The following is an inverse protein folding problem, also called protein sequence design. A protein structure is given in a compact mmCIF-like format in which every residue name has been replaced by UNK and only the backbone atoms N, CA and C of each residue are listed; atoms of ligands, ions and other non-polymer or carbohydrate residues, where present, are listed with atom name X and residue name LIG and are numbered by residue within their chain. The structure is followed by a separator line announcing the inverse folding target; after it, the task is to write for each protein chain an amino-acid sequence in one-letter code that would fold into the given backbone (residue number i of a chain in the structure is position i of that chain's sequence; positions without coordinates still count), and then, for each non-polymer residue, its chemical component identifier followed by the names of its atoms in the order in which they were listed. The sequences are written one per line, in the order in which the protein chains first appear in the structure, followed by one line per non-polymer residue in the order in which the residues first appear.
data_IF_946436325219
#
_entry.id   IF_946436325219
#
_cell.length_a   1.000
_cell.length_b   1.000
_cell.length_c   1.000
_cell.angle_alpha   90.00
_cell.angle_beta   90.00
_cell.angle_gamma   90.00
#
_symmetry.space_group_name_H-M   'P 1'
#
loop_
_entity.id
_entity.type
_entity.pdbx_description
1 polymer ?
#
# COMPACT_ATOMS: atom_id res chain seq x y z
N UNK A 1 -15.66 10.95 5.95
CA UNK A 1 -14.49 10.45 4.68
C UNK A 1 -15.40 9.51 4.05
N UNK A 2 -14.77 9.50 2.53
CA UNK A 2 -15.56 8.22 1.67
C UNK A 2 -14.31 7.45 1.16
N UNK A 3 -14.14 6.15 1.56
CA UNK A 3 -12.85 5.41 1.12
C UNK A 3 -11.58 5.08 2.45
N UNK A 4 -11.09 3.79 2.97
CA UNK A 4 -10.70 3.48 3.70
C UNK A 4 -9.34 2.60 3.45
N UNK A 5 -8.81 3.47 2.27
CA UNK A 5 -7.41 3.12 1.39
C UNK A 5 -6.36 4.16 2.26
N UNK A 6 -4.98 3.63 2.09
CA UNK A 6 -3.75 4.66 2.49
C UNK A 6 -4.28 5.89 2.75
N UNK A 7 -5.23 6.68 1.45
CA UNK A 7 -5.39 7.77 1.81
C UNK A 7 -6.07 8.51 2.92
N UNK A 8 -7.03 7.38 2.94
CA UNK A 8 -8.26 7.60 3.59
C UNK A 8 -7.76 7.61 5.37
N UNK A 9 -7.25 6.30 5.71
CA UNK A 9 -6.63 6.46 6.70
C UNK A 9 -5.39 7.39 7.69
N UNK A 10 -5.12 7.89 6.67
CA UNK A 10 -4.16 9.36 6.52
C UNK A 10 -4.88 10.78 6.82
N UNK A 11 -5.75 10.92 5.91
CA UNK A 11 -6.44 11.93 6.23
C UNK A 11 -7.35 11.78 7.38
N UNK A 12 -8.17 10.42 7.49
CA UNK A 12 -8.71 10.84 9.15
C UNK A 12 -7.76 10.83 10.20
N UNK A 13 -6.09 10.43 10.02
CA UNK A 13 -5.22 10.36 11.35
C UNK A 13 -4.55 11.96 11.55
N UNK A 14 -4.39 12.58 10.30
CA UNK A 14 -4.73 14.37 9.98
C UNK A 14 -5.55 14.78 10.29
N UNK A 15 -6.54 14.84 9.84
CA UNK A 15 -7.92 15.61 10.39
C UNK A 15 -7.67 15.39 11.81
N UNK A 16 -7.77 14.47 12.66
CA UNK A 16 -8.19 14.42 14.10
C UNK A 16 -6.61 15.20 15.03
N UNK A 17 -5.38 15.47 14.10
CA UNK A 17 -4.68 16.65 14.68
C UNK A 17 -5.32 18.15 14.86
N UNK A 18 -6.83 18.30 14.53
CA UNK A 18 -7.72 19.53 14.78
C UNK A 18 -8.73 18.84 15.43
N UNK A 19 -9.32 19.63 16.19
CA UNK A 19 -10.79 19.73 16.65
C UNK A 19 -12.09 19.19 15.69
N UNK A 20 -12.01 18.14 14.92
CA UNK A 20 -12.72 17.90 14.10
C UNK A 20 -12.85 16.08 14.36
N UNK A 21 -14.41 16.37 14.46
CA UNK A 21 -15.25 15.04 14.46
C UNK A 21 -14.91 14.23 12.96
N UNK A 22 -14.62 13.05 13.03
CA UNK A 22 -14.39 12.46 11.47
C UNK A 22 -14.81 10.91 11.53
N UNK A 23 -16.16 11.12 10.58
CA UNK A 23 -16.70 9.61 10.51
C UNK A 23 -16.18 9.54 8.88
N UNK A 24 -15.35 8.18 9.09
CA UNK A 24 -14.59 7.20 7.87
C UNK A 24 -16.11 5.82 7.34
N UNK A 25 -16.15 6.15 6.28
CA UNK A 25 -17.19 5.33 5.69
C UNK A 25 -16.29 4.76 4.80
N UNK A 26 -16.18 2.83 4.66
CA UNK A 26 -15.49 2.23 4.17
C UNK A 26 -16.49 0.82 2.97
N UNK A 27 -16.55 0.86 1.74
CA UNK A 27 -17.49 0.07 1.58
C UNK A 27 -17.48 -1.74 1.76
N UNK A 28 -16.13 -1.84 2.19
CA UNK A 28 -15.65 -3.27 2.75
C UNK A 28 -15.46 -3.43 3.77
N UNK A 29 -15.30 -4.90 4.32
CA UNK A 29 -15.16 -5.00 5.82
C UNK A 29 -14.00 -4.98 6.45
N UNK A 30 -12.73 -4.33 5.68
CA UNK A 30 -11.27 -3.84 6.42
C UNK A 30 -10.95 -2.60 5.51
N UNK A 31 -9.98 -2.32 6.51
CA UNK A 31 -9.13 -0.66 5.59
C UNK A 31 -8.42 -1.57 4.47
N UNK A 32 -7.53 -0.82 3.66
CA UNK A 32 -6.96 -0.69 2.87
C UNK A 32 -6.90 -1.76 1.81
N UNK A 33 -8.03 -2.67 1.88
CA UNK A 33 -8.72 -3.34 0.63
C UNK A 33 -8.43 -3.54 -0.27
N UNK A 34 -8.60 -1.66 -1.08
CA UNK A 34 -9.12 -1.75 -2.39
C UNK A 34 -7.16 -1.52 -2.86
N UNK A 35 -7.10 -0.38 -3.57
CA UNK A 35 -5.84 -0.33 -4.29
C UNK A 35 -4.23 -0.44 -3.36
N UNK A 36 -4.88 -0.07 -2.27
CA UNK A 36 -3.68 -0.08 -1.12
C UNK A 36 -3.32 -1.53 -0.69
N UNK A 37 -3.96 -2.42 -1.29
CA UNK A 37 -3.46 -3.59 -1.10
C UNK A 37 -2.32 -4.20 -1.65
N UNK A 38 -2.25 -4.07 -3.07
CA UNK A 38 -1.35 -4.33 -4.51
C UNK A 38 -0.36 -2.87 -4.83
N UNK A 39 0.49 -3.23 -4.90
CA UNK A 39 1.63 -2.09 -5.08
C UNK A 39 3.11 -2.91 -5.48
N UNK A 40 3.72 -1.81 -5.23
CA UNK A 40 5.19 -2.16 -5.15
C UNK A 40 6.28 -2.26 -3.81
N UNK A 41 5.07 -1.56 -3.00
CA UNK A 41 5.94 -1.46 -1.45
C UNK A 41 6.71 -0.43 -1.66
N UNK A 42 7.18 0.31 -2.53
CA UNK A 42 8.31 1.65 -2.67
C UNK A 42 8.54 2.85 -2.48
N UNK A 43 9.14 3.32 -1.30
CA UNK A 43 8.90 4.79 -0.74
C UNK A 43 10.03 5.34 -1.43
N UNK A 44 9.29 5.81 -2.58
CA UNK A 44 10.22 6.81 -3.82
C UNK A 44 10.64 8.07 -3.44
N UNK A 45 11.65 8.16 -3.75
CA UNK A 45 12.63 9.54 -3.50
C UNK A 45 12.18 10.84 -4.34
N UNK A 46 10.96 10.98 -5.26
CA UNK A 46 10.68 11.80 -6.23
C UNK A 46 11.85 11.91 -7.15
N UNK A 47 13.01 11.57 -7.26
CA UNK A 47 14.26 11.91 -8.72
C UNK A 47 13.40 11.81 -9.91
N UNK A 48 12.52 11.05 -9.82
CA UNK A 48 11.78 10.66 -11.51
C UNK A 48 10.82 11.42 -12.07
N UNK A 49 10.06 12.38 -10.75
CA UNK A 49 9.08 13.54 -11.28
C UNK A 49 9.38 14.64 -11.81
N UNK A 50 8.40 14.73 -12.29
CA UNK A 50 8.83 16.82 -13.23
C UNK A 50 8.69 17.73 -12.23
N UNK A 51 9.73 18.60 -12.54
CA UNK A 51 10.05 19.52 -11.53
C UNK A 51 8.98 20.48 -11.39
N UNK A 52 9.14 21.17 -9.98
CA UNK A 52 7.37 21.69 -9.91
C UNK A 52 5.79 21.59 -10.24
N UNK A 53 5.92 19.93 -10.06
CA UNK A 53 4.82 19.84 -9.52
C UNK A 53 4.53 19.31 -8.40
N UNK A 54 2.94 19.25 -7.59
CA UNK A 54 2.75 19.12 -6.65
C UNK A 54 3.09 17.89 -6.15
N UNK A 55 3.22 16.84 -7.16
CA UNK A 55 3.54 15.48 -7.07
C UNK A 55 4.99 15.40 -6.61
N UNK A 56 5.73 15.90 -7.36
CA UNK A 56 6.83 16.08 -7.00
C UNK A 56 7.67 16.62 -5.65
N UNK A 57 6.59 17.96 -5.47
CA UNK A 57 7.14 18.53 -3.86
C UNK A 57 6.27 17.59 -2.63
N UNK A 58 5.31 16.94 -2.88
CA UNK A 58 4.56 16.34 -1.80
C UNK A 58 5.21 15.11 -1.74
N UNK A 59 6.61 14.56 -2.80
CA UNK A 59 7.06 13.05 -2.74
C UNK A 59 8.34 13.33 -1.92
N UNK A 60 9.15 14.71 -2.42
CA UNK A 60 10.22 14.77 -1.44
C UNK A 60 10.13 14.90 -0.55
N UNK A 61 9.06 15.93 0.56
CA UNK A 61 8.46 15.93 1.45
C UNK A 61 7.91 14.81 2.68
N UNK A 62 7.71 13.74 1.95
CA UNK A 62 6.64 12.93 2.69
C UNK A 62 7.99 11.83 2.74
N UNK A 63 8.79 11.81 1.58
CA UNK A 63 10.30 10.33 1.90
C UNK A 63 11.18 11.39 2.89
N UNK A 64 11.54 12.68 3.09
CA UNK A 64 12.07 13.05 4.18
C UNK A 64 11.79 12.83 5.13
N UNK A 65 10.40 12.57 5.94
CA UNK A 65 9.55 12.66 6.88
C UNK A 65 9.54 11.15 7.22
N UNK A 66 9.55 9.90 6.27
CA UNK A 66 9.21 8.64 6.05
C UNK A 66 9.73 8.00 7.06
N UNK A 67 10.85 8.09 7.59
CA UNK A 67 11.50 7.22 9.02
C UNK A 67 10.97 7.75 10.33
N UNK A 68 10.88 8.93 10.39
CA UNK A 68 9.77 9.59 11.81
C UNK A 68 8.42 9.17 11.34
N UNK A 69 7.38 9.18 10.70
CA UNK A 69 6.32 8.35 10.80
C UNK A 69 5.92 6.97 10.65
N UNK A 70 7.21 6.29 10.34
CA UNK A 70 7.22 4.86 10.57
C UNK A 70 7.25 4.64 12.14
N UNK A 71 8.23 5.38 12.83
CA UNK A 71 8.54 5.28 13.92
C UNK A 71 7.18 5.76 14.88
N UNK A 72 6.68 6.66 14.65
CA UNK A 72 5.57 7.03 15.03
C UNK A 72 4.19 6.23 15.19
N UNK A 73 4.20 5.33 13.97
CA UNK A 73 3.43 4.32 13.51
C UNK A 73 3.36 2.72 14.12
N UNK A 74 4.74 2.50 14.60
CA UNK A 74 5.54 1.54 14.46
C UNK A 74 4.98 0.47 13.69
N UNK A 75 5.69 0.72 12.60
CA UNK A 75 5.86 0.16 11.00
C UNK A 75 7.42 -0.16 10.77
N UNK A 76 7.42 -1.44 10.19
CA UNK A 76 8.68 -1.60 9.62
C UNK A 76 8.55 -0.90 8.58
N UNK A 77 9.87 -0.20 8.58
CA UNK A 77 10.96 0.57 7.11
C UNK A 77 12.22 0.42 6.60
N UNK A 78 12.70 -0.08 5.36
CA UNK A 78 14.25 -0.36 4.82
C UNK A 78 14.09 0.79 4.16
N UNK A 79 15.25 1.64 4.49
CA UNK A 79 15.99 2.98 3.43
C UNK A 79 17.26 2.17 2.63
N UNK A 80 16.65 1.08 2.15
CA UNK A 80 17.71 0.28 1.28
C UNK A 80 18.29 0.74 0.11
N UNK A 81 17.74 1.96 -0.30
CA UNK A 81 18.08 2.76 -1.42
C UNK A 81 17.37 1.87 -2.97
N UNK A 82 17.77 2.41 -4.02
CA UNK A 82 17.55 1.84 -5.37
C UNK A 82 18.72 1.92 -6.19
N UNK A 83 18.54 1.61 -7.47
CA UNK A 83 19.81 1.48 -8.53
C UNK A 83 18.77 1.41 -9.64
N UNK A 84 18.21 2.34 -10.40
CA UNK A 84 17.59 3.00 -11.32
C UNK A 84 18.56 2.39 -12.90
N UNK A 85 18.57 1.08 -13.10
CA UNK A 85 19.81 0.28 -14.11
C UNK A 85 19.48 0.55 -15.76
N UNK A 86 20.14 0.84 -16.56
CA UNK A 86 20.40 0.67 -17.62
C UNK A 86 21.45 0.04 -18.76
N UNK A 87 21.15 -0.90 -19.82
CA UNK A 87 22.01 -2.16 -20.50
C UNK A 87 23.12 -1.38 -21.75
N UNK A 88 22.27 0.27 -21.41
CA UNK A 88 22.60 0.63 -22.75
C UNK A 88 22.35 2.27 -23.09
N UNK A 89 23.08 2.94 -24.35
CA UNK A 89 23.42 4.24 -24.40
C UNK A 89 21.75 5.31 -24.06
N UNK A 90 20.25 5.14 -24.55
CA UNK A 90 19.49 5.37 -24.72
C UNK A 90 18.77 5.53 -23.52
N UNK A 91 19.08 4.31 -22.70
CA UNK A 91 18.75 4.27 -21.38
C UNK A 91 19.64 4.94 -20.33
N UNK A 92 20.86 4.75 -20.41
CA UNK A 92 22.10 6.28 -19.97
C UNK A 92 21.29 7.99 -20.25
N UNK A 93 21.11 8.17 -21.13
CA UNK A 93 20.43 9.30 -21.49
C UNK A 93 19.02 9.72 -20.56
N UNK A 94 18.26 8.59 -20.35
CA UNK A 94 17.00 8.69 -19.38
C UNK A 94 18.09 8.41 -18.34
N UNK A 95 18.62 7.96 -17.17
CA UNK A 95 19.32 7.89 -16.28
C UNK A 95 19.83 9.58 -16.03
N UNK A 96 20.38 9.59 -17.12
CA UNK A 96 21.10 11.56 -17.08
C UNK A 96 20.28 12.67 -16.66
N UNK A 97 19.03 12.33 -17.54
CA UNK A 97 17.66 13.23 -17.42
C UNK A 97 17.04 13.09 -15.80
N UNK A 98 16.99 11.53 -15.19
CA UNK A 98 16.19 11.98 -13.86
C UNK A 98 17.10 12.21 -13.18
N UNK A 99 18.30 11.52 -13.11
CA UNK A 99 19.57 12.89 -12.26
C UNK A 99 19.35 14.20 -11.96
N UNK A 100 19.19 15.01 -13.43
CA UNK A 100 18.78 16.54 -13.25
C UNK A 100 17.66 16.45 -12.65
N UNK A 101 16.31 15.96 -13.06
CA UNK A 101 15.73 16.38 -12.60
C UNK A 101 15.35 16.41 -10.91
N UNK A 102 15.67 14.83 -10.17
CA UNK A 102 16.02 14.56 -9.14
C UNK A 102 16.78 15.82 -8.26
N UNK A 103 17.71 16.16 -8.93
CA UNK A 103 18.80 17.69 -8.72
C UNK A 103 17.80 18.51 -8.04
N UNK A 104 17.22 18.82 -9.49
CA UNK A 104 16.12 20.22 -9.17
C UNK A 104 14.94 20.19 -8.60
N UNK A 105 14.36 18.76 -8.17
CA UNK A 105 13.71 18.73 -6.81
C UNK A 105 14.38 18.59 -5.82
N UNK A 106 15.12 18.93 -5.73
CA UNK A 106 16.03 18.83 -4.17
C UNK A 106 16.56 17.56 -3.45
N UNK A 107 16.68 16.11 -4.42
CA UNK A 107 16.66 14.90 -3.89
C UNK A 107 18.03 14.91 -3.31
N UNK A 108 18.69 14.98 -1.87
CA UNK A 108 19.82 14.41 -1.95
C UNK A 108 20.72 12.85 -1.98
N UNK A 109 21.86 13.15 -2.45
CA UNK A 109 22.87 12.10 -2.92
C UNK A 109 23.00 11.14 -3.77
N UNK A 110 21.87 11.81 -4.93
CA UNK A 110 21.90 11.29 -6.25
C UNK A 110 23.42 11.02 -6.58
N UNK A 111 23.80 9.87 -7.22
CA UNK A 111 25.13 9.89 -8.39
C UNK A 111 24.69 9.00 -9.62
N UNK A 112 25.08 8.98 -10.53
CA UNK A 112 25.51 8.21 -11.54
C UNK A 112 26.62 7.39 -11.32
N UNK A 113 26.78 6.14 -11.81
CA UNK A 113 27.52 5.08 -11.13
C UNK A 113 27.77 4.10 -12.84
N UNK A 114 28.55 3.68 -12.90
CA UNK A 114 29.41 2.99 -13.84
C UNK A 114 28.78 1.36 -13.71
N UNK A 115 28.91 0.57 -14.96
CA UNK A 115 27.93 -0.91 -14.50
C UNK A 115 29.10 -1.51 -14.09
N UNK A 116 30.29 -1.19 -13.43
CA UNK A 116 31.09 -1.67 -13.01
C UNK A 116 31.05 -1.64 -11.16
N UNK A 117 31.13 -0.54 -10.85
CA UNK A 117 30.35 0.06 -9.91
C UNK A 117 28.97 -0.40 -9.63
N UNK A 118 28.61 -0.27 -10.22
CA UNK A 118 26.36 -0.81 -10.15
C UNK A 118 26.17 -2.54 -9.58
N UNK A 119 27.49 -3.55 -10.15
CA UNK A 119 27.85 -5.04 -9.70
C UNK A 119 28.65 -4.83 -8.39
N UNK A 120 29.44 -3.93 -8.30
CA UNK A 120 29.93 -4.13 -6.46
C UNK A 120 28.85 -4.09 -5.26
N UNK A 121 27.72 -2.97 -5.77
CA UNK A 121 27.13 -2.68 -4.59
C UNK A 121 25.83 -3.58 -5.21
N UNK A 122 25.56 -4.56 -6.39
CA UNK A 122 24.56 -5.62 -6.57
C UNK A 122 25.14 -6.55 -7.54
N UNK A 123 26.27 -7.63 -6.78
CA UNK A 123 26.79 -8.49 -7.59
C UNK A 123 25.73 -9.38 -8.44
N UNK A 124 24.97 -9.40 -8.30
CA UNK A 124 24.11 -10.50 -8.96
C UNK A 124 23.36 -9.55 -10.15
N UNK A 125 23.75 -8.71 -10.71
CA UNK A 125 23.31 -7.77 -11.60
C UNK A 125 24.04 -8.46 -12.82
N UNK A 126 23.32 -8.17 -14.01
CA UNK A 126 24.43 -8.70 -15.58
C UNK A 126 25.30 -7.69 -15.71
N UNK A 127 26.64 -8.71 -16.15
CA UNK A 127 27.64 -7.58 -16.65
C UNK A 127 27.70 -6.48 -18.11
N UNK A 128 26.62 -6.44 -18.64
CA UNK A 128 25.62 -5.68 -19.45
C UNK A 128 25.51 -4.61 -18.95
N UNK A 129 25.01 -4.38 -17.75
CA UNK A 129 25.24 -3.20 -16.94
C UNK A 129 26.22 -1.90 -17.70
N UNK A 130 25.47 -1.16 -18.04
CA UNK A 130 26.00 -0.07 -18.69
C UNK A 130 26.32 1.52 -18.10
N UNK A 131 25.31 1.97 -17.03
CA UNK A 131 25.24 2.54 -16.37
C UNK A 131 23.91 2.23 -14.78
N UNK A 132 24.30 3.05 -13.79
CA UNK A 132 23.08 3.20 -12.69
C UNK A 132 22.75 4.67 -12.64
N UNK A 133 21.49 4.68 -12.04
CA UNK A 133 21.51 6.36 -11.03
C UNK A 133 21.06 5.40 -9.43
N UNK A 134 21.81 5.90 -8.41
CA UNK A 134 21.96 5.50 -7.60
C UNK A 134 21.10 6.23 -6.55
N UNK A 135 20.33 5.72 -5.76
CA UNK A 135 19.22 7.08 -5.14
C UNK A 135 19.41 6.12 -3.90
N UNK A 136 19.81 6.86 -2.63
CA UNK A 136 19.63 6.11 -1.45
C UNK A 136 18.38 6.13 -0.63
N UNK A 137 18.05 7.58 -0.95
CA UNK A 137 16.51 8.07 -0.21
C UNK A 137 15.40 7.29 -0.83
N UNK A 138 15.26 5.97 -1.58
CA UNK A 138 14.61 5.02 -1.41
C UNK A 138 14.31 3.66 -0.57
N UNK A 139 12.98 3.53 -0.70
CA UNK A 139 13.19 2.45 0.60
C UNK A 139 11.88 1.77 0.28
N UNK A 140 11.72 0.90 1.17
CA UNK A 140 10.59 0.14 1.24
C UNK A 140 9.38 -0.33 2.54
N UNK A 141 8.61 -0.13 2.41
CA UNK A 141 7.56 -0.44 3.57
C UNK A 141 6.26 -1.23 3.43
N UNK A 142 5.72 -2.35 4.29
CA UNK A 142 4.65 -2.75 4.06
C UNK A 142 3.43 -1.91 4.27
N UNK A 143 2.85 -2.12 2.86
CA UNK A 143 1.80 -0.94 2.18
C UNK A 143 0.78 -1.72 3.60
N UNK A 144 -0.01 -2.21 3.78
CA UNK A 144 -1.11 -3.11 4.81
C UNK A 144 -0.91 -2.61 6.27
N UNK A 145 0.42 -2.81 6.74
CA UNK A 145 0.73 -2.09 7.91
C UNK A 145 0.83 -0.79 8.27
N UNK A 146 1.28 0.00 7.33
CA UNK A 146 1.38 1.24 7.02
C UNK A 146 0.01 2.39 7.31
N UNK A 147 -0.82 1.45 6.46
CA UNK A 147 -2.40 2.17 6.89
C UNK A 147 -3.38 1.60 7.53
N UNK A 148 -3.43 0.40 7.83
CA UNK A 148 -3.79 -0.28 9.16
C UNK A 148 -3.09 0.55 10.14
N UNK A 149 -1.89 0.93 10.40
CA UNK A 149 -1.35 1.93 11.26
C UNK A 149 -2.02 3.21 11.86
N UNK A 150 -2.18 3.68 10.17
CA UNK A 150 -2.80 5.16 9.92
C UNK A 150 -3.94 4.81 10.89
N UNK A 151 -4.88 3.83 10.25
CA UNK A 151 -6.34 3.96 10.45
C UNK A 151 -6.91 3.85 12.14
N UNK A 152 -5.52 2.70 12.44
CA UNK A 152 -5.65 2.29 14.42
C UNK A 152 -5.14 3.59 15.33
N UNK A 153 -4.29 4.93 14.52
CA UNK A 153 -3.95 6.08 14.91
C UNK A 153 -5.08 6.95 15.04
N UNK A 154 -5.66 6.99 13.91
CA UNK A 154 -6.94 7.52 13.31
C UNK A 154 -8.10 7.43 14.57
N UNK A 155 -8.25 6.13 14.77
CA UNK A 155 -9.62 5.59 15.56
C UNK A 155 -9.19 5.85 17.67
N UNK A 156 -7.99 5.86 17.36
CA UNK A 156 -6.95 5.86 18.91
C UNK A 156 -7.04 7.39 19.67
N UNK A 157 -7.55 8.14 18.33
CA UNK A 157 -7.50 9.80 18.01
C UNK A 157 -9.08 10.18 18.15
N UNK A 158 -9.93 9.41 18.40
CA UNK A 158 -11.61 9.11 17.96
C UNK A 158 -11.93 9.52 16.55
N UNK A 159 -11.37 8.92 15.99
CA UNK A 159 -11.89 9.29 14.39
C UNK A 159 -12.63 7.59 14.60
N UNK A 160 -14.19 7.59 13.82
CA UNK A 160 -15.26 6.77 13.76
C UNK A 160 -14.89 5.89 12.60
N UNK A 161 -14.70 4.59 12.30
CA UNK A 161 -15.11 3.84 11.19
C UNK A 161 -16.03 3.34 11.21
N UNK A 162 -16.67 3.63 9.81
CA UNK A 162 -18.17 2.77 9.24
C UNK A 162 -17.25 1.61 8.48
N UNK A 163 -17.21 0.15 8.54
CA UNK A 163 -17.01 -0.20 7.76
C UNK A 163 -18.14 -1.45 6.98
N UNK A 164 -18.03 -2.10 5.61
CA UNK A 164 -19.42 -2.36 5.15
C UNK A 164 -20.27 -1.10 4.58
N UNK A 165 -19.98 0.48 4.96
CA UNK A 165 -20.27 0.97 4.57
C UNK A 165 -20.68 2.14 3.58
N UNK A 166 -21.55 1.43 2.09
CA UNK A 166 -20.90 2.02 1.31
C UNK A 166 -22.05 3.52 0.92
N UNK A 167 -21.14 4.42 0.41
CA UNK A 167 -21.92 5.69 -0.32
C UNK A 167 -22.71 5.58 -1.54
N UNK A 168 -24.37 5.51 -1.66
CA UNK A 168 -24.53 5.06 -2.64
C UNK A 168 -25.30 6.91 -3.18
N UNK A 169 -25.58 7.54 -2.24
CA UNK A 169 -25.88 9.11 -2.70
C UNK A 169 -25.17 9.90 -2.13
N UNK A 170 -24.99 11.02 -2.57
CA UNK A 170 -24.51 12.50 -1.58
C UNK A 170 -25.62 13.70 -2.07
N UNK A 171 -26.18 14.32 -1.53
CA UNK A 171 -26.95 15.53 -1.61
C UNK A 171 -26.46 16.61 -1.17
N UNK A 172 -26.74 17.73 -1.31
CA UNK A 172 -26.28 19.05 -0.73
C UNK A 172 -27.44 19.44 0.28
N UNK A 173 -27.20 19.66 1.56
CA UNK A 173 -28.02 20.08 2.94
C UNK A 173 -27.59 21.80 3.25
N UNK A 174 -28.69 22.37 3.34
CA UNK A 174 -28.19 23.42 4.87
C UNK A 174 -26.89 23.27 5.89
N UNK A 175 -25.85 24.24 5.52
CA UNK A 175 -24.43 24.03 6.01
C UNK A 175 -23.60 22.65 5.91
N UNK A 176 -24.20 22.13 4.86
CA UNK A 176 -22.94 20.73 4.33
C UNK A 176 -23.62 19.60 3.64
N UNK A 177 -23.73 18.39 3.86
CA UNK A 177 -23.89 17.36 3.14
C UNK A 177 -24.51 16.18 3.94
N UNK A 178 -25.52 15.45 2.80
CA UNK A 178 -26.07 14.00 3.42
C UNK A 178 -25.40 12.99 2.35
N UNK A 179 -24.93 12.26 3.11
CA UNK A 179 -24.44 10.54 2.52
C UNK A 179 -25.31 9.78 2.86
N UNK A 180 -25.93 9.20 1.68
CA UNK A 180 -26.96 8.11 2.13
C UNK A 180 -26.06 6.73 1.96
N UNK A 181 -26.42 5.64 2.96
CA UNK A 181 -25.76 4.51 2.42
C UNK A 181 -27.04 3.75 2.25
N UNK A 182 -26.98 2.18 2.54
CA UNK A 182 -28.16 1.00 2.08
C UNK A 182 -29.28 1.29 3.50
N UNK A 183 -27.95 1.38 5.00
CA UNK A 183 -28.63 1.20 6.25
C UNK A 183 -29.23 2.18 6.59
N UNK A 184 -27.92 3.56 6.49
CA UNK A 184 -28.42 5.05 7.05
C UNK A 184 -27.66 5.95 6.37
N UNK A 185 -28.11 7.23 6.93
CA UNK A 185 -27.89 8.62 6.20
C UNK A 185 -26.77 9.14 7.26
N UNK A 186 -25.77 10.14 6.75
CA UNK A 186 -24.62 10.67 7.44
C UNK A 186 -24.68 12.18 6.95
N UNK A 187 -25.12 12.88 8.00
CA UNK A 187 -25.33 14.22 8.06
C UNK A 187 -23.43 14.90 8.07
N UNK A 188 -22.47 15.48 7.12
CA UNK A 188 -21.47 16.68 7.10
C UNK A 188 -20.78 17.98 7.11
N UNK A 189 -20.64 18.32 7.74
CA UNK A 189 -20.14 19.86 7.20
C UNK A 189 -19.06 19.86 6.13
N UNK A 190 -17.92 18.44 5.96
CA UNK A 190 -17.21 18.44 5.17
C UNK A 190 -17.17 17.06 4.47
N UNK A 191 -16.57 16.52 2.84
CA UNK A 191 -16.51 15.75 2.39
C UNK A 191 -15.61 15.86 2.19
N UNK A 192 -14.97 14.91 2.40
CA UNK A 192 -13.30 14.17 1.11
C UNK A 192 -13.45 12.95 1.25
N UNK A 193 -13.41 12.78 -0.25
CA UNK A 193 -13.91 11.93 -1.44
C UNK A 193 -12.41 10.73 -1.61
N UNK A 194 -12.28 9.47 -0.83
CA UNK A 194 -10.88 8.98 -0.89
C UNK A 194 -11.07 7.54 -1.72
N UNK A 195 -12.13 7.57 -1.82
CA UNK A 195 -12.61 6.69 -2.74
C UNK A 195 -11.88 5.52 -3.92
N UNK A 196 -10.36 6.23 -4.08
CA UNK A 196 -9.48 5.30 -5.25
C UNK A 196 -10.08 4.85 -6.04
N UNK A 197 -10.46 3.87 -6.71
CA UNK A 197 -11.22 3.27 -8.39
C UNK A 197 -12.47 4.01 -8.07
N UNK A 198 -13.13 4.24 -6.71
CA UNK A 198 -13.97 4.78 -7.44
C UNK A 198 -14.58 6.55 -7.32
N UNK A 199 -13.37 6.90 -6.93
CA UNK A 199 -13.11 8.25 -6.84
C UNK A 199 -14.05 9.17 -7.67
N UNK A 200 -14.03 8.94 -9.55
CA UNK A 200 -14.74 9.83 -9.85
C UNK A 200 -16.15 9.27 -10.00
N UNK A 201 -16.90 8.19 -9.77
CA UNK A 201 -18.00 8.11 -9.58
C UNK A 201 -18.66 8.35 -8.42
N UNK A 202 -17.95 8.39 -7.55
CA UNK A 202 -18.32 9.03 -6.14
C UNK A 202 -18.74 10.45 -5.77
N UNK A 203 -17.67 11.21 -7.04
CA UNK A 203 -17.78 12.37 -7.21
C UNK A 203 -19.23 12.65 -7.78
N UNK A 204 -19.51 11.93 -9.15
CA UNK A 204 -20.48 11.77 -9.88
C UNK A 204 -21.64 11.78 -9.61
N UNK A 205 -21.86 11.22 -8.12
CA UNK A 205 -23.04 11.51 -7.22
C UNK A 205 -23.66 12.73 -7.16
N UNK A 206 -22.60 13.89 -6.69
CA UNK A 206 -23.38 14.83 -6.83
C UNK A 206 -22.51 16.01 -7.86
N UNK A 207 -21.05 16.00 -8.08
CA UNK A 207 -21.06 16.89 -9.08
C UNK A 207 -19.98 16.74 -9.93
N UNK A 208 -20.23 16.82 -11.19
CA UNK A 208 -19.43 16.18 -12.56
C UNK A 208 -17.80 16.32 -12.54
N UNK A 209 -17.27 15.25 -12.51
CA UNK A 209 -15.68 15.26 -12.17
C UNK A 209 -15.24 15.45 -13.73
N UNK A 210 -13.94 16.44 -13.84
CA UNK A 210 -13.42 16.82 -14.73
C UNK A 210 -12.48 15.69 -15.52
N UNK A 211 -12.45 14.53 -14.81
CA UNK A 211 -11.22 13.71 -14.82
C UNK A 211 -12.54 12.38 -14.80
N UNK A 212 -11.76 11.20 -15.41
CA UNK A 212 -12.11 9.57 -15.62
C UNK A 212 -11.37 8.39 -15.38
N UNK A 213 -11.64 7.52 -14.61
CA UNK A 213 -10.75 6.88 -13.81
C UNK A 213 -10.78 5.57 -15.09
N UNK A 214 -9.62 5.46 -15.24
CA UNK A 214 -9.71 4.20 -16.40
C UNK A 214 -8.78 3.13 -15.73
N UNK A 215 -8.99 2.35 -15.38
CA UNK A 215 -8.03 1.44 -14.43
C UNK A 215 -6.88 0.73 -15.22
N UNK A 216 -5.90 0.74 -15.01
CA UNK A 216 -4.77 -0.24 -15.88
C UNK A 216 -4.06 -0.97 -14.45
N UNK A 217 -4.31 -2.63 -14.73
CA UNK A 217 -4.10 -3.82 -14.25
C UNK A 217 -2.14 -3.72 -14.62
N UNK A 218 -1.46 -4.52 -13.62
CA UNK A 218 -0.24 -5.06 -13.74
C UNK A 218 0.51 -6.23 -13.09
N UNK A 219 0.57 -7.38 -13.58
CA UNK A 219 1.36 -8.53 -12.77
C UNK A 219 2.57 -8.14 -11.78
N UNK A 220 2.82 -9.41 -10.65
CA UNK A 220 3.96 -9.28 -10.06
C UNK A 220 3.94 -10.56 -9.93
N UNK A 221 5.23 -11.52 -9.30
CA UNK A 221 5.92 -12.30 -8.53
C UNK A 221 6.35 -12.28 -7.47
N UNK A 222 5.90 -12.72 -6.51
CA UNK A 222 7.19 -12.75 -5.38
C UNK A 222 7.48 -13.80 -5.15
N UNK A 223 8.93 -14.22 -4.80
CA UNK A 223 9.96 -15.08 -4.72
C UNK A 223 9.94 -15.03 -2.79
N UNK A 224 10.54 -16.42 -2.59
CA UNK A 224 10.52 -16.76 -1.44
C UNK A 224 12.17 -15.80 -0.95
N UNK A 225 12.19 -15.64 0.51
CA UNK A 225 13.08 -14.73 1.53
C UNK A 225 14.38 -15.86 1.19
N UNK A 226 14.19 -16.73 1.01
CA UNK A 226 15.34 -17.91 0.92
C UNK A 226 16.15 -17.85 -0.74
N UNK A 227 15.55 -16.82 -1.65
CA UNK A 227 16.19 -16.62 -3.10
C UNK A 227 17.44 -16.36 -2.91
N UNK A 228 18.08 -16.93 -2.96
CA UNK A 228 19.83 -16.65 -3.19
C UNK A 228 20.08 -15.28 -4.66
N UNK A 229 21.27 -14.84 -4.60
CA UNK A 229 21.43 -13.71 -5.14
C UNK A 229 20.17 -12.56 -5.18
N UNK A 230 19.32 -12.43 -4.58
CA UNK A 230 18.37 -11.34 -4.53
C UNK A 230 18.67 -10.05 -3.78
N UNK A 231 18.53 -9.40 -4.75
CA UNK A 231 19.07 -7.76 -4.26
C UNK A 231 18.83 -6.97 -3.35
N UNK A 232 19.69 -6.84 -2.54
CA UNK A 232 19.47 -5.43 -1.11
C UNK A 232 18.96 -4.35 -1.53
N UNK A 233 19.15 -3.92 -2.68
CA UNK A 233 18.59 -2.62 -3.30
C UNK A 233 17.36 -2.87 -4.07
N UNK A 234 17.03 -1.68 -4.22
CA UNK A 234 15.38 -1.71 -5.13
C UNK A 234 16.08 -1.33 -6.78
N UNK A 235 16.04 -2.60 -7.37
CA UNK A 235 16.56 -2.29 -9.09
C UNK A 235 15.15 -2.09 -9.65
N UNK A 236 15.74 -0.78 -10.93
CA UNK A 236 14.50 -0.78 -11.59
C UNK A 236 15.47 -0.48 -12.96
N UNK A 237 15.06 -0.95 -13.57
CA UNK A 237 15.53 -1.07 -14.83
C UNK A 237 14.58 -0.07 -16.29
N UNK A 238 15.98 0.41 -16.23
CA UNK A 238 15.03 1.19 -18.09
C UNK A 238 15.57 0.62 -19.36
N UNK A 239 14.56 0.11 -19.81
CA UNK A 239 15.01 -0.40 -21.18
C UNK A 239 15.29 0.83 -22.22
N UNK A 240 16.13 -0.46 -23.36
CA UNK A 240 16.41 0.55 -24.42
C UNK A 240 15.36 0.88 -25.50
N UNK A 241 14.35 -0.07 -25.86
CA UNK A 241 13.26 0.32 -26.53
C UNK A 241 12.58 1.15 -26.05
N UNK A 242 12.63 1.82 -24.81
CA UNK A 242 11.68 2.39 -24.19
C UNK A 242 10.32 2.03 -23.87
N UNK A 243 10.16 0.82 -23.79
CA UNK A 243 9.43 -0.24 -23.29
C UNK A 243 8.86 -0.21 -21.78
N UNK A 244 7.84 -0.86 -21.58
CA UNK A 244 7.65 -0.95 -19.96
C UNK A 244 9.25 -1.77 -19.24
N UNK A 245 9.73 -0.95 -17.77
CA UNK A 245 10.65 -1.19 -17.06
C UNK A 245 9.91 -2.38 -16.02
N UNK A 246 11.02 -2.65 -14.94
CA UNK A 246 10.85 -3.79 -14.45
C UNK A 246 11.69 -3.33 -13.07
N UNK A 247 10.98 -3.07 -11.94
CA UNK A 247 11.45 -2.89 -10.58
C UNK A 247 11.59 -4.60 -9.81
N UNK A 248 12.20 -5.05 -9.33
CA UNK A 248 12.85 -5.87 -8.22
C UNK A 248 12.86 -5.12 -7.06
N UNK A 249 12.03 -5.46 -5.94
CA UNK A 249 12.22 -5.23 -4.35
C UNK A 249 12.15 -5.78 -3.96
N UNK A 250 13.41 -5.69 -2.70
CA UNK A 250 13.57 -6.14 -1.87
C UNK A 250 12.65 -5.79 -0.58
N UNK A 251 11.54 -6.96 -0.11
CA UNK A 251 10.26 -5.71 0.62
C UNK A 251 10.97 -6.24 2.59
N UNK A 252 10.19 -5.70 3.09
CA UNK A 252 10.63 -5.49 4.37
C UNK A 252 10.75 -6.83 5.58
N UNK A 253 10.09 -7.41 5.11
CA UNK A 253 10.17 -9.12 5.55
C UNK A 253 10.61 -9.96 4.66
N UNK A 254 11.82 -9.65 3.85
CA UNK A 254 12.95 -10.71 3.09
C UNK A 254 12.04 -11.12 2.09
N UNK A 255 11.25 -11.15 1.21
CA UNK A 255 10.91 -11.94 0.11
C UNK A 255 11.12 -10.78 -0.84
N UNK A 256 11.30 -11.07 -2.03
CA UNK A 256 11.63 -10.14 -3.61
C UNK A 256 10.03 -9.88 -4.12
N UNK A 257 9.69 -9.18 -4.30
CA UNK A 257 8.36 -8.74 -5.12
C UNK A 257 8.61 -8.19 -6.87
N UNK A 258 9.11 -9.04 -7.69
CA UNK A 258 9.14 -8.65 -9.41
C UNK A 258 7.93 -8.23 -9.97
N UNK A 259 8.44 -7.23 -10.66
CA UNK A 259 6.84 -6.40 -11.33
C UNK A 259 6.98 -5.00 -11.31
N UNK A 260 6.23 -4.39 -11.73
CA UNK A 260 4.40 -4.80 -12.65
C UNK A 260 5.03 -5.06 -13.95
N UNK A 261 4.62 -5.78 -14.80
CA UNK A 261 4.04 -5.65 -16.00
C UNK A 261 2.60 -4.22 -16.21
N UNK A 262 2.02 -4.72 -17.21
CA UNK A 262 1.24 -3.50 -17.85
C UNK A 262 0.44 -3.82 -18.64
N UNK A 263 -1.32 -3.73 -18.50
CA UNK A 263 -2.61 -4.35 -19.00
C UNK A 263 -3.09 -3.53 -18.84
N UNK A 264 -3.22 -2.14 -19.90
CA UNK A 264 -4.06 -0.94 -20.11
C UNK A 264 -5.51 -1.46 -19.77
N UNK A 265 -6.58 -0.73 -19.63
CA UNK A 265 -8.04 -1.27 -19.32
C UNK A 265 -8.00 -2.72 -18.58
N UNK A 266 -7.09 -2.92 -17.48
CA UNK A 266 -7.41 -3.84 -16.88
C UNK A 266 -8.11 -3.51 -15.37
N UNK A 267 -9.28 -4.08 -15.15
CA UNK A 267 -10.16 -4.00 -14.31
C UNK A 267 -10.05 -5.52 -13.20
N UNK A 268 -9.82 -6.35 -13.27
CA UNK A 268 -9.68 -7.88 -13.18
C UNK A 268 -8.42 -7.83 -12.07
N UNK A 269 -8.35 -8.69 -10.63
CA UNK A 269 -7.38 -8.76 -10.20
C UNK A 269 -6.85 -10.36 -10.41
N UNK A 270 -7.38 -10.81 -11.74
CA UNK A 270 -6.74 -11.88 -12.36
C UNK A 270 -5.19 -11.70 -12.52
N UNK A 271 -4.37 -12.69 -12.64
CA UNK A 271 -2.81 -12.32 -13.26
C UNK A 271 -2.80 -13.62 -14.96
N UNK A 272 -2.29 -12.74 -15.53
CA UNK A 272 -2.27 -13.07 -17.07
C UNK A 272 -0.79 -13.91 -17.46
N UNK A 273 -0.75 -14.75 -18.33
CA UNK A 273 0.28 -15.94 -19.24
C UNK A 273 1.22 -14.50 -19.67
N UNK A 274 0.77 -13.84 -20.26
CA UNK A 274 1.65 -12.87 -21.23
C UNK A 274 2.62 -11.86 -19.63
N UNK A 275 1.77 -11.30 -18.76
CA UNK A 275 2.19 -10.21 -18.19
C UNK A 275 3.46 -11.12 -16.94
N UNK A 276 2.92 -12.36 -16.46
CA UNK A 276 3.93 -13.17 -15.79
C UNK A 276 5.19 -13.85 -16.66
N UNK A 277 4.91 -13.54 -17.97
CA UNK A 277 6.00 -14.27 -19.05
C UNK A 277 7.42 -12.74 -18.94
N UNK A 278 6.36 -11.61 -19.43
CA UNK A 278 7.20 -10.37 -19.42
C UNK A 278 7.68 -10.13 -18.05
N UNK A 279 7.42 -10.47 -17.04
CA UNK A 279 8.04 -10.43 -15.88
C UNK A 279 9.44 -11.34 -15.69
N UNK A 280 9.40 -12.06 -16.11
CA UNK A 280 10.16 -13.52 -16.44
C UNK A 280 11.40 -12.93 -16.37
N UNK A 281 11.13 -12.71 -18.16
CA UNK A 281 11.73 -12.39 -19.50
C UNK A 281 13.13 -10.91 -18.32
N UNK A 282 12.39 -10.12 -18.42
CA UNK A 282 13.02 -8.71 -18.08
C UNK A 282 13.69 -9.07 -16.70
N UNK A 283 13.74 -9.84 -15.85
CA UNK A 283 14.01 -10.05 -14.63
C UNK A 283 15.20 -11.04 -14.96
N UNK A 284 15.14 -12.34 -15.48
CA UNK A 284 16.48 -12.56 -16.14
C UNK A 284 17.91 -12.08 -17.18
N UNK A 285 17.17 -10.80 -18.13
CA UNK A 285 18.11 -9.96 -18.14
C UNK A 285 18.56 -9.10 -17.68
N UNK A 286 18.28 -8.68 -16.33
CA UNK A 286 18.92 -7.93 -15.35
C UNK A 286 19.68 -8.49 -14.40
N UNK A 287 18.83 -9.56 -13.98
CA UNK A 287 19.49 -10.70 -12.48
C UNK A 287 19.39 -12.17 -13.28
N UNK A 288 20.31 -12.32 -13.62
CA UNK A 288 21.12 -13.59 -14.88
C UNK A 288 20.60 -14.89 -13.90
N UNK A 289 21.09 -14.94 -12.65
CA UNK A 289 21.20 -15.96 -12.06
C UNK A 289 20.16 -16.04 -10.49
N UNK A 290 18.75 -15.46 -10.82
CA UNK A 290 18.21 -15.64 -9.85
C UNK A 290 17.15 -16.91 -10.03
N UNK A 291 17.29 -17.65 -9.19
CA UNK A 291 15.94 -18.55 -9.26
C UNK A 291 14.69 -18.27 -9.40
N UNK A 292 13.79 -18.41 -10.19
CA UNK A 292 12.47 -18.08 -10.48
C UNK A 292 11.87 -19.22 -9.44
N UNK A 293 12.22 -20.31 -9.63
CA UNK A 293 11.17 -21.27 -9.47
C UNK A 293 11.11 -21.03 -7.68
N UNK A 294 11.92 -20.57 -7.04
CA UNK A 294 11.36 -19.87 -6.01
C UNK A 294 10.87 -18.91 -5.93
N UNK A 295 9.46 -18.97 -7.08
CA UNK A 295 8.00 -18.44 -6.62
C UNK A 295 7.29 -18.85 -5.69
N UNK A 296 6.93 -18.31 -4.95
CA UNK A 296 5.85 -18.80 -4.12
C UNK A 296 4.31 -18.15 -4.50
N UNK A 297 4.36 -17.31 -4.96
CA UNK A 297 3.26 -16.55 -5.34
C UNK A 297 3.26 -14.91 -6.64
N UNK A 298 1.77 -15.05 -7.25
CA UNK A 298 1.63 -14.23 -8.37
C UNK A 298 0.26 -13.59 -7.85
N UNK A 299 0.63 -11.84 -8.03
CA UNK A 299 -1.01 -11.06 -7.37
C UNK A 299 -0.71 -9.93 -8.92
N UNK A 300 -2.34 -9.70 -9.27
CA UNK A 300 -2.65 -8.71 -10.07
C UNK A 300 -2.77 -6.86 -9.06
N UNK A 301 -2.39 -6.10 -9.64
CA UNK A 301 -2.48 -4.27 -9.00
C UNK A 301 -3.54 -3.98 -9.95
N UNK A 302 -4.62 -3.75 -9.64
CA UNK A 302 -5.42 -2.13 -10.20
C UNK A 302 -5.17 -1.29 -9.67
N UNK A 303 -4.55 -0.15 -10.91
CA UNK A 303 -4.29 1.33 -10.79
C UNK A 303 -5.13 2.32 -10.98
N UNK A 304 -5.64 3.24 -9.77
CA UNK A 304 -6.56 4.24 -10.66
C UNK A 304 -6.05 5.49 -11.50
N UNK A 305 -5.68 4.89 -12.94
CA UNK A 305 -5.36 5.67 -13.85
C UNK A 305 -6.35 7.23 -14.69
N UNK A 306 -6.09 8.61 -13.70
CA UNK A 306 -6.88 9.35 -14.09
C UNK A 306 -6.46 10.16 -15.68
N UNK A 307 -7.52 10.31 -16.51
CA UNK A 307 -7.61 10.60 -18.09
C UNK A 307 -8.55 11.52 -18.34
N UNK A 308 -8.05 12.50 -18.48
CA UNK A 308 -9.05 13.65 -19.33
C UNK A 308 -10.08 13.31 -20.07
N UNK A 309 -11.11 14.07 -20.39
CA UNK A 309 -12.27 13.71 -21.10
C UNK A 309 -11.81 13.61 -22.70
N UNK A 310 -10.83 13.86 -23.30
CA UNK A 310 -10.09 13.20 -24.30
C UNK A 310 -9.11 12.29 -24.47
N UNK A 311 -9.31 11.46 -23.70
CA UNK A 311 -8.24 10.37 -23.40
C UNK A 311 -6.45 10.83 -22.61
N UNK A 312 -6.61 11.93 -23.06
CA UNK A 312 -5.20 12.67 -22.30
C UNK A 312 -5.15 12.31 -20.79
N UNK A 313 -3.24 11.49 -21.05
CA UNK A 313 -2.53 11.08 -19.68
C UNK A 313 -2.18 12.24 -18.80
N UNK A 314 -2.96 12.47 -17.67
CA UNK A 314 -2.65 13.37 -16.61
C UNK A 314 -1.14 12.73 -15.89
N UNK A 315 -0.17 13.97 -15.45
CA UNK A 315 1.50 13.47 -15.13
C UNK A 315 1.17 13.84 -13.52
N UNK A 316 0.18 14.39 -12.92
CA UNK A 316 0.06 15.16 -11.40
C UNK A 316 -1.10 14.33 -11.02
N UNK A 317 -0.61 14.46 -9.39
CA UNK A 317 -2.20 14.11 -8.72
C UNK A 317 -3.53 15.20 -9.35
N UNK A 318 -4.76 14.73 -9.23
CA UNK A 318 -6.04 15.37 -9.22
C UNK A 318 -6.54 15.29 -8.16
N UNK A 319 -6.90 16.83 -7.49
CA UNK A 319 -7.16 17.15 -6.33
C UNK A 319 -8.67 18.19 -6.78
N UNK A 320 -9.90 17.78 -6.91
CA UNK A 320 -10.82 18.95 -6.85
C UNK A 320 -11.72 19.70 -5.70
N UNK A 321 -12.33 20.21 -5.92
CA UNK A 321 -12.75 21.13 -4.96
C UNK A 321 -14.28 22.01 -5.78
N UNK A 322 -15.15 20.99 -6.33
CA UNK A 322 -16.28 21.15 -7.00
C UNK A 322 -17.23 21.94 -6.09
N UNK A 323 -17.55 22.36 -4.80
CA UNK A 323 -18.00 23.23 -4.12
C UNK A 323 -17.49 22.80 -2.61
N UNK A 324 -17.83 24.55 -1.64
CA UNK A 324 -17.11 24.52 -0.37
C UNK A 324 -17.44 23.42 0.44
N UNK A 325 -16.61 23.05 1.27
CA UNK A 325 -16.40 21.85 2.02
C UNK A 325 -16.42 20.18 0.83
N UNK A 326 -16.20 20.35 -0.17
CA UNK A 326 -16.16 19.22 -0.56
C UNK A 326 -14.83 19.14 -1.33
N UNK A 327 -14.27 17.94 -1.22
CA UNK A 327 -12.64 17.88 -1.83
C UNK A 327 -12.71 16.32 -2.40
N UNK A 328 -12.31 16.19 -3.33
CA UNK A 328 -12.28 15.04 -4.22
C UNK A 328 -10.70 14.47 -4.46
N UNK A 329 -10.10 13.58 -4.40
CA UNK A 329 -8.88 12.89 -4.73
C UNK A 329 -8.62 11.78 -5.60
N UNK A 330 -8.72 12.14 -7.28
CA UNK A 330 -9.10 11.37 -8.11
C UNK A 330 -7.84 10.59 -8.56
N UNK A 331 -7.92 9.45 -8.61
CA UNK A 331 -6.72 8.99 -9.76
C UNK A 331 -5.50 9.13 -9.09
N UNK A 332 -5.42 9.20 -7.65
CA UNK A 332 -3.92 8.99 -6.48
C UNK A 332 -3.63 7.56 -7.04
N UNK A 333 -2.42 7.55 -7.80
CA UNK A 333 -1.70 6.22 -8.03
C UNK A 333 -0.14 6.65 -7.75
N UNK A 334 1.01 5.83 -8.18
CA UNK A 334 2.43 6.52 -7.58
C UNK A 334 2.57 8.07 -7.72
N UNK A 335 3.80 8.29 -6.52
CA UNK A 335 4.02 7.78 -5.70
C UNK A 335 2.56 7.82 -4.72
N UNK A 336 1.14 7.18 -4.55
CA UNK A 336 0.72 7.90 -3.54
C UNK A 336 0.46 7.34 -2.37
N UNK A 337 1.07 6.10 -2.42
CA UNK A 337 1.66 5.50 -0.83
C UNK A 337 2.52 6.28 -0.19
N UNK A 338 3.77 7.01 -0.75
CA UNK A 338 4.75 7.42 -0.49
C UNK A 338 4.13 8.50 0.26
N UNK A 339 2.81 9.62 -0.86
CA UNK A 339 2.37 10.64 -0.18
C UNK A 339 1.69 11.10 0.54
N UNK A 340 0.67 9.59 0.78
CA UNK A 340 -0.47 9.47 1.74
C UNK A 340 -0.29 10.32 3.13
N UNK A 341 0.62 10.51 3.98
CA UNK A 341 0.22 11.06 4.85
C UNK A 341 0.53 12.55 4.28
N UNK A 342 1.13 13.44 3.43
CA UNK A 342 1.26 14.49 2.90
C UNK A 342 -0.16 14.32 2.37
N UNK A 343 -0.57 13.96 1.71
CA UNK A 343 -1.71 14.29 0.71
C UNK A 343 -3.17 14.54 2.18
N UNK A 344 -2.53 13.27 3.04
CA UNK A 344 -3.92 13.49 4.49
C UNK A 344 -3.55 14.79 5.03
N UNK A 345 -2.39 15.44 5.10
CA UNK A 345 -1.77 16.76 5.64
C UNK A 345 -2.65 17.88 4.94
N UNK A 346 -2.69 17.74 3.96
CA UNK A 346 -3.04 18.44 2.61
C UNK A 346 -4.72 18.74 3.19
N UNK A 347 -5.17 17.66 2.65
CA UNK A 347 -6.68 17.29 3.11
C UNK A 347 -7.12 17.87 4.24
N UNK A 348 -6.83 17.38 5.75
CA UNK A 348 -6.44 18.24 7.32
C UNK A 348 -6.60 19.77 7.06
N UNK A 349 -5.34 20.30 6.60
CA UNK A 349 -5.35 22.07 6.08
C UNK A 349 -6.92 22.19 5.39
N UNK A 350 -7.00 22.11 4.52
CA UNK A 350 -8.00 22.19 3.68
C UNK A 350 -9.47 22.18 4.28
N UNK A 351 -9.51 21.31 5.06
CA UNK A 351 -10.58 20.78 5.97
C UNK A 351 -11.08 21.77 7.20
N UNK A 352 -9.33 21.89 7.71
CA UNK A 352 -9.47 22.65 9.04
C UNK A 352 -9.63 24.39 8.86
N UNK A 353 -9.50 24.62 7.72
CA UNK A 353 -9.55 26.24 7.23
C UNK A 353 -10.96 26.39 6.83
N UNK A 354 -12.00 25.26 6.08
CA UNK A 354 -12.66 25.59 5.94
C UNK A 354 -14.01 25.71 7.26
N UNK A 355 -13.91 24.80 7.91
CA UNK A 355 -14.07 24.83 9.21
C UNK A 355 -14.04 25.44 10.42
N UNK A 356 -12.91 26.13 10.15
CA UNK A 356 -12.53 27.39 10.93
C UNK A 356 -11.95 26.40 12.87
N UNK A 357 -11.20 25.08 12.38
CA UNK A 357 -10.84 24.41 13.58
C UNK A 357 -9.58 24.32 14.15
N UNK A 358 -9.83 24.25 15.40
CA UNK A 358 -8.27 24.39 16.01
C UNK A 358 -7.80 23.20 15.72
N UNK A 359 -6.09 23.27 16.52
CA UNK A 359 -5.51 22.38 16.64
C UNK A 359 -5.94 20.97 17.62
N UNK A 360 -5.67 20.17 17.50
CA UNK A 360 -6.24 18.93 19.11
C UNK A 360 -5.09 18.89 19.45
N UNK A 361 -4.93 19.54 20.83
CA UNK A 361 -3.53 19.73 21.59
C UNK A 361 -3.71 18.30 22.50
N UNK A 362 -4.52 17.03 22.61
CA UNK A 362 -4.79 15.58 23.03
C UNK A 362 -4.87 14.87 21.72
N UNK A 363 -4.40 15.06 20.69
CA UNK A 363 -3.43 14.24 19.95
C UNK A 363 -2.43 13.61 20.05
N UNK A 364 -2.31 11.99 20.14
CA UNK A 364 -1.08 11.56 19.87
C UNK A 364 -0.87 11.04 18.51
N UNK A 365 0.62 11.13 18.60
CA UNK A 365 0.99 10.39 17.36
C UNK A 365 1.48 9.17 17.11
N UNK A 366 1.56 8.75 18.33
CA UNK A 366 2.27 7.35 18.19
C UNK A 366 0.91 6.19 18.47
N UNK A 367 1.56 5.13 17.83
CA UNK A 367 0.82 3.63 17.96
C UNK A 367 1.95 2.66 18.54
N UNK A 368 1.46 2.02 19.21
CA UNK A 368 1.92 0.49 19.23
C UNK A 368 1.13 -0.70 18.15
N UNK A 369 2.35 -1.16 17.69
CA UNK A 369 2.00 -2.60 16.95
C UNK A 369 1.73 -3.45 17.62
N UNK A 370 1.28 -4.74 16.90
CA UNK A 370 1.28 -6.43 17.67
C UNK A 370 2.55 -6.26 17.67
N UNK A 371 2.36 -7.02 18.46
CA UNK A 371 4.36 -7.17 19.64
C UNK A 371 4.43 -8.51 18.68
N UNK A 372 5.55 -8.89 17.90
CA UNK A 372 5.66 -10.01 17.46
C UNK A 372 7.05 -10.84 17.73
N UNK A 373 6.41 -12.11 18.30
CA UNK A 373 7.51 -13.25 18.48
C UNK A 373 8.52 -13.42 17.55
N UNK A 374 9.07 -13.30 16.07
CA UNK A 374 9.77 -13.63 15.33
C UNK A 374 11.11 -12.56 15.40
N UNK A 375 12.12 -12.76 15.82
CA UNK A 375 13.24 -12.48 15.70
C UNK A 375 13.64 -12.28 17.08
N UNK A 376 13.40 -12.78 17.94
CA UNK A 376 13.64 -11.76 19.28
C UNK A 376 14.29 -13.31 19.56
N UNK A 377 15.33 -12.90 20.51
CA UNK A 377 16.20 -14.10 20.81
C UNK A 377 15.40 -14.91 22.38
N UNK A 378 16.19 -16.08 22.37
CA UNK A 378 15.47 -16.67 23.29
C UNK A 378 15.02 -16.31 24.76
N UNK A 379 15.59 -15.83 25.21
CA UNK A 379 15.29 -15.26 26.43
C UNK A 379 13.90 -14.24 26.25
N UNK A 380 13.84 -13.05 25.90
CA UNK A 380 12.75 -12.35 25.31
C UNK A 380 11.52 -12.99 25.08
N UNK A 381 11.51 -13.71 24.18
CA UNK A 381 10.26 -14.68 23.59
C UNK A 381 10.31 -15.45 24.64
N UNK A 382 11.03 -16.17 26.05
CA UNK A 382 10.54 -16.78 26.80
C UNK A 382 9.80 -15.75 28.24
N UNK A 383 10.16 -14.68 28.17
CA UNK A 383 9.66 -13.34 28.79
C UNK A 383 7.88 -13.56 28.27
N UNK A 384 7.91 -13.15 26.89
CA UNK A 384 6.56 -12.27 26.25
C UNK A 384 5.85 -14.16 26.90
N UNK A 385 6.13 -15.15 26.25
CA UNK A 385 5.12 -16.27 26.89
C UNK A 385 5.28 -16.52 28.35
N UNK A 386 6.26 -16.09 29.43
CA UNK A 386 5.46 -16.04 30.86
C UNK A 386 4.46 -14.56 31.18
N UNK A 387 4.43 -13.68 30.07
CA UNK A 387 3.21 -12.98 30.08
C UNK A 387 2.11 -13.54 29.58
N UNK A 388 1.98 -13.88 28.46
CA UNK A 388 0.31 -14.54 27.91
C UNK A 388 1.21 -15.79 27.14
N UNK A 389 0.77 -16.69 27.45
CA UNK A 389 0.95 -18.30 27.21
C UNK A 389 0.82 -18.76 25.41
N UNK A 390 -0.32 -17.63 25.02
CA UNK A 390 -0.44 -17.49 23.78
C UNK A 390 0.63 -17.54 22.86
N UNK A 391 1.97 -16.79 23.17
CA UNK A 391 3.27 -16.46 22.44
C UNK A 391 3.76 -18.10 22.13
N UNK A 392 3.35 -18.55 22.97
CA UNK A 392 4.48 -20.06 23.03
C UNK A 392 3.81 -21.12 21.81
N UNK A 393 2.36 -20.86 21.62
CA UNK A 393 1.36 -21.32 20.47
C UNK A 393 1.65 -20.63 19.28
N UNK A 394 2.44 -21.10 18.04
CA UNK A 394 2.70 -21.00 16.47
C UNK A 394 1.83 -21.61 15.73
N UNK A 395 1.35 -20.70 15.25
CA UNK A 395 -0.31 -20.82 14.16
C UNK A 395 0.85 -20.74 13.01
N UNK A 396 1.63 -19.94 12.23
CA UNK A 396 2.35 -20.15 11.05
C UNK A 396 3.53 -20.66 11.25
N UNK A 397 3.85 -21.51 10.98
CA UNK A 397 5.58 -21.99 10.76
C UNK A 397 6.11 -21.54 10.23
N UNK A 398 6.02 -20.91 8.91
CA UNK A 398 6.76 -20.11 7.99
C UNK A 398 6.98 -18.81 8.23
N UNK A 399 6.31 -17.98 9.03
CA UNK A 399 6.47 -16.32 9.19
C UNK A 399 6.37 -16.55 10.68
N UNK A 400 6.79 -17.51 11.52
CA UNK A 400 6.26 -17.49 12.77
C UNK A 400 5.61 -16.99 13.78
N UNK A 401 4.40 -16.82 13.56
CA UNK A 401 3.30 -16.13 13.51
C UNK A 401 2.96 -16.82 15.15
N UNK A 402 2.88 -16.35 15.86
CA UNK A 402 1.63 -16.86 17.23
C UNK A 402 0.50 -16.92 17.52
N UNK A 403 -0.39 -17.80 18.23
CA UNK A 403 -1.45 -17.18 18.42
C UNK A 403 -2.34 -16.01 19.24
N UNK A 404 -0.96 -15.99 20.01
CA UNK A 404 -1.03 -14.19 20.64
C UNK A 404 -1.60 -13.32 19.76
N UNK A 405 -0.35 -13.17 18.90
CA UNK A 405 -0.80 -12.03 17.50
C UNK A 405 -1.52 -12.43 16.47
N UNK A 406 -2.27 -13.64 16.47
CA UNK A 406 -3.16 -13.61 15.28
C UNK A 406 -4.48 -13.24 16.33
N UNK A 407 -4.84 -13.39 17.55
CA UNK A 407 -5.68 -13.17 18.53
C UNK A 407 -5.77 -11.36 18.75
N UNK A 408 -4.77 -11.15 18.60
CA UNK A 408 -4.60 -9.27 18.82
C UNK A 408 -4.89 -8.52 17.12
N UNK A 409 -4.17 -9.34 16.24
CA UNK A 409 -4.71 -9.42 14.71
C UNK A 409 -6.67 -9.27 14.97
N UNK A 410 -7.27 -9.90 15.43
CA UNK A 410 -8.74 -10.23 15.85
C UNK A 410 -9.05 -8.75 16.43
N UNK A 411 -8.69 -8.95 17.51
CA UNK A 411 -9.35 -7.96 18.32
C UNK A 411 -8.96 -6.43 17.95
N UNK A 412 -8.42 -6.37 17.20
CA UNK A 412 -7.60 -5.04 16.17
C UNK A 412 -8.58 -4.93 14.72
N UNK A 413 -9.69 -5.71 14.61
CA UNK A 413 -10.78 -5.89 13.53
C UNK A 413 -10.37 -6.64 12.69
N UNK A 414 -9.61 -7.59 12.60
CA UNK A 414 -9.77 -8.70 11.53
C UNK A 414 -10.28 -9.53 11.87
N UNK A 415 -11.62 -9.40 10.83
CA UNK A 415 -12.69 -10.10 10.41
C UNK A 415 -12.64 -10.90 9.94
N UNK A 416 -11.64 -10.96 8.64
CA UNK A 416 -11.27 -12.67 7.37
C UNK A 416 -9.80 -12.90 8.04
N UNK A 417 -9.52 -14.19 7.01
CA UNK A 417 -8.07 -14.79 6.86
C UNK A 417 -7.12 -13.67 6.30
N UNK A 418 -7.98 -12.85 5.56
CA UNK A 418 -6.74 -12.03 4.89
C UNK A 418 -6.51 -10.65 5.38
N UNK A 419 -7.38 -10.47 6.54
CA UNK A 419 -7.71 -9.70 7.53
C UNK A 419 -6.17 -9.70 8.81
N UNK A 420 -6.14 -11.22 9.34
CA UNK A 420 -5.14 -11.57 10.07
C UNK A 420 -4.34 -11.25 9.29
N UNK A 421 -3.84 -12.14 8.20
CA UNK A 421 -2.61 -12.05 6.87
C UNK A 421 -1.74 -10.65 6.82
N UNK A 422 -2.81 -9.55 6.86
CA UNK A 422 -2.43 -8.36 6.40
C UNK A 422 -1.82 -7.70 7.71
N UNK A 423 -2.11 -7.98 9.45
CA UNK A 423 -1.66 -8.00 10.10
C UNK A 423 -0.41 -8.55 10.77
N UNK A 424 -0.60 -9.63 10.65
CA UNK A 424 0.37 -10.10 11.31
C UNK A 424 1.75 -11.21 10.33
N UNK A 425 0.84 -11.11 9.09
CA UNK A 425 2.19 -12.18 7.81
C UNK A 425 1.30 -13.40 7.88
N UNK A 426 0.73 -14.20 8.60
CA UNK A 426 0.25 -15.48 9.01
C UNK A 426 -0.31 -15.80 7.51
N UNK A 427 0.58 -17.09 6.61
CA UNK A 427 -0.37 -17.36 5.25
C UNK A 427 0.55 -16.77 4.37
N UNK A 428 1.80 -15.87 4.65
CA UNK A 428 2.48 -15.14 3.32
C UNK A 428 3.88 -15.68 2.98
N UNK A 429 4.17 -16.73 3.97
CA UNK A 429 5.24 -17.74 3.43
C UNK A 429 4.91 -18.39 2.60
N UNK A 430 6.04 -19.39 2.22
CA UNK A 430 5.95 -20.63 1.26
C UNK A 430 4.82 -21.56 0.94
N UNK A 431 4.29 -21.51 2.17
CA UNK A 431 2.80 -22.62 2.04
C UNK A 431 2.04 -21.90 1.47
N UNK A 432 1.81 -20.67 1.60
CA UNK A 432 0.67 -19.65 1.27
C UNK A 432 -0.73 -20.04 1.91
N UNK A 433 -0.34 -20.37 3.71
CA UNK A 433 -1.40 -20.67 4.32
C UNK A 433 -1.81 -22.14 4.38
N UNK A 434 -1.14 -22.90 3.15
CA UNK A 434 -1.61 -24.40 3.20
C UNK A 434 -1.26 -25.55 4.47
N UNK A 435 -0.89 -24.74 5.62
CA UNK A 435 -0.93 -25.54 7.00
C UNK A 435 -1.62 -24.61 8.19
N UNK A 436 -1.13 -23.33 8.11
CA UNK A 436 -2.06 -22.25 8.91
C UNK A 436 -3.25 -22.08 8.72
N UNK A 437 -4.40 -22.16 7.72
CA UNK A 437 -5.48 -21.91 7.23
C UNK A 437 -6.56 -22.12 7.93
N UNK A 438 -6.16 -23.63 8.23
CA UNK A 438 -7.46 -24.28 9.33
C UNK A 438 -7.55 -23.44 10.61
N UNK A 439 -6.65 -23.17 11.37
CA UNK A 439 -6.14 -22.84 12.86
C UNK A 439 -6.97 -21.42 12.24
N UNK A 440 -6.21 -20.33 11.45
CA UNK A 440 -6.60 -19.52 11.51
C UNK A 440 -8.27 -19.27 11.42
N UNK A 441 -8.83 -19.76 10.63
CA UNK A 441 -10.60 -20.58 10.50
C UNK A 441 -11.08 -20.72 11.74
N UNK A 442 -10.75 -21.38 12.46
CA UNK A 442 -11.06 -21.86 14.14
C UNK A 442 -10.83 -20.78 15.12
N UNK A 443 -10.00 -20.09 15.15
CA UNK A 443 -9.94 -18.66 15.83
C UNK A 443 -10.62 -17.69 15.46
N UNK A 444 -10.53 -17.81 14.57
CA UNK A 444 -11.61 -16.37 13.68
C UNK A 444 -13.27 -16.81 13.91
N UNK A 445 -13.46 -18.37 14.12
CA UNK A 445 -14.83 -18.60 14.09
C UNK A 445 -15.14 -18.54 16.11
N UNK A 446 -14.27 -18.74 16.25
CA UNK A 446 -14.37 -18.75 17.83
C UNK A 446 -14.41 -17.16 18.60
N UNK A 447 -13.60 -16.40 17.81
CA UNK A 447 -13.43 -15.21 18.67
C UNK A 447 -14.38 -14.14 18.32
N UNK A 448 -15.39 -14.44 16.73
CA UNK A 448 -16.28 -13.74 16.25
C UNK A 448 -17.56 -14.61 16.49
N UNK A 449 -17.81 -15.20 17.06
CA UNK A 449 -18.59 -16.70 17.71
C UNK A 449 -19.67 -16.92 16.38
N UNK A 450 -19.44 -17.03 15.10
CA UNK A 450 -19.83 -17.37 14.52
C UNK A 450 -19.18 -19.01 13.57
N UNK A 451 -20.06 -19.36 12.56
CA UNK A 451 -19.49 -20.73 12.33
C UNK A 451 -18.58 -21.23 11.13
N UNK A 452 -17.55 -22.27 11.74
CA UNK A 452 -16.46 -21.77 10.70
C UNK A 452 -16.39 -21.53 8.89
N UNK A 453 -17.89 -22.28 8.76
CA UNK A 453 -18.12 -22.23 7.45
C UNK A 453 -18.41 -20.96 6.98
N UNK A 454 -18.55 -20.11 8.09
CA UNK A 454 -19.46 -18.52 8.04
C UNK A 454 -18.23 -17.26 7.48
N UNK A 455 -16.47 -18.36 8.18
CA UNK A 455 -15.36 -17.40 7.89
C UNK A 455 -15.17 -17.31 6.51
N UNK A 456 -14.57 -16.16 6.13
CA UNK A 456 -14.18 -15.67 4.79
C UNK A 456 -13.05 -15.40 4.64
N UNK A 457 -12.33 -15.21 3.73
CA UNK A 457 -11.24 -14.75 2.69
C UNK A 457 -10.52 -13.68 3.41
N UNK A 458 -11.44 -12.85 2.12
CA UNK A 458 -11.58 -11.62 1.72
C UNK A 458 -12.65 -10.68 1.33
N UNK A 459 -13.46 -11.08 3.08
CA UNK A 459 -15.25 -10.45 2.94
C UNK A 459 -16.06 -10.88 1.75
N UNK A 460 -17.17 -10.41 1.75
CA UNK A 460 -18.71 -11.38 1.34
C UNK A 460 -18.30 -12.00 -0.19
N UNK A 461 -18.61 -13.32 0.18
CA UNK A 461 -18.82 -14.31 -1.10
C UNK A 461 -17.19 -14.89 -0.95
N UNK A 462 -16.31 -14.87 -0.48
CA UNK A 462 -15.53 -15.65 -0.50
C UNK A 462 -15.03 -16.60 0.67
N UNK A 463 -15.73 -17.49 1.36
CA UNK A 463 -15.60 -18.76 2.14
C UNK A 463 -14.92 -19.59 1.74
N UNK A 464 -14.05 -19.97 3.15
CA UNK A 464 -13.00 -20.58 2.47
C UNK A 464 -13.49 -22.47 2.94
N UNK A 465 -14.12 -22.77 3.64
CA UNK A 465 -15.08 -23.83 4.00
C UNK A 465 -16.61 -24.17 2.86
N UNK A 466 -16.46 -24.76 1.79
CA UNK A 466 -17.80 -25.15 1.55
C UNK A 466 -18.82 -26.04 2.54
N UNK A 467 -19.81 -25.78 2.18
CA UNK A 467 -21.10 -26.43 2.94
C UNK A 467 -20.68 -28.10 3.53
N UNK A 468 -21.19 -28.81 5.01
CA UNK A 468 -20.70 -29.86 5.08
C UNK A 468 -21.56 -30.92 3.78
N UNK A 469 -19.99 -31.85 3.50
CA UNK A 469 -20.57 -32.56 2.33
C UNK A 469 -21.40 -33.66 2.89
N UNK A 470 -23.35 -33.49 2.86
CA UNK A 470 -23.92 -34.16 3.39
C UNK A 470 -23.64 -35.55 2.29
N UNK A 471 -22.90 -36.54 2.59
CA UNK A 471 -23.01 -37.87 2.29
C UNK A 471 -23.94 -38.45 1.12
N UNK A 472 -24.05 -38.34 0.36
CA UNK A 472 -25.26 -38.85 -0.78
C UNK A 472 -25.55 -40.09 -0.38
#
# INVERSE_FOLDING_TARGET
MIGGGLLGCFAARNLRRRNISVALLEAREDVCTGVSRANTAIVYSGCDHKPRTLKAEMTVRANAGFDRLCRELDVPFSRCGSLMVSLGERGNEVLRRKLAQGQANGVPGLRLLGGAQARELEPGLTDKVSMALYVPGTGTVNPWALGIAAGENAAANGAEFFLNTRVMNISAADGGYILETEEESFFCRCVLNCAGLAADMVQALIFPPSVRIMPDAGDYLVLDRETENAPGHILQYEPEDGGKGLSAVPTVEGSLLLGPSERENGTDYATDREGLAFIREQTLKLLPEIDLNNTIRSFAAVRPNPRKADGGSIGSFVIENPAPGFWSFIGIKTPGMTCADELGRFAAEKAAAYLKAAQNRAFTPYREGVRKAHGLCPERRNALIAEDADYGEIICHCEDVTKAEVLEAIRRGAVTVDGIKRRTGAGMGRCQGGRCRQKLVELLALEMGIAENAVTKDGTGSNILGGRYEAL
#
